data_IF_785902870176
#
_entry.id   IF_785902870176
#
_cell.length_a   1.000
_cell.length_b   1.000
_cell.length_c   1.000
_cell.angle_alpha   90.00
_cell.angle_beta   90.00
_cell.angle_gamma   90.00
#
_symmetry.space_group_name_H-M   'P 1'
#
loop_
_entity.id
_entity.type
_entity.pdbx_description
1 polymer ?
#
# COMPACT_ATOMS: atom_id res chain seq x y z
N UNK A 1 -10.80 -4.18 35.76
CA UNK A 1 -9.33 -3.33 35.42
C UNK A 1 -9.31 -3.29 34.09
N UNK A 2 -9.66 -2.26 33.23
CA UNK A 2 -9.21 -1.59 31.69
C UNK A 2 -8.04 -1.35 31.81
N UNK A 3 -7.06 -2.14 31.74
CA UNK A 3 -5.72 -1.83 31.25
C UNK A 3 -5.43 -1.24 29.68
N UNK A 4 -4.30 -0.48 29.33
CA UNK A 4 -4.34 -0.19 28.21
C UNK A 4 -3.59 -1.39 27.30
N UNK A 5 -3.78 -1.67 25.81
CA UNK A 5 -3.33 -2.91 25.38
C UNK A 5 -1.57 -2.52 25.13
N UNK A 6 -1.75 -1.65 24.73
CA UNK A 6 -0.12 -0.75 24.77
C UNK A 6 0.29 -0.40 25.54
N UNK A 7 1.05 -0.27 26.38
CA UNK A 7 1.80 0.50 27.12
C UNK A 7 2.70 1.70 27.04
N UNK A 8 2.88 2.77 27.61
CA UNK A 8 3.92 3.81 27.14
C UNK A 8 5.22 3.38 26.98
N UNK A 9 5.84 2.45 28.16
CA UNK A 9 7.05 1.66 27.48
C UNK A 9 7.15 0.80 26.70
N UNK A 10 6.18 0.27 25.90
CA UNK A 10 6.22 -0.87 25.24
C UNK A 10 6.23 0.09 23.60
N UNK A 11 5.12 1.06 23.23
CA UNK A 11 5.11 2.15 22.59
C UNK A 11 6.54 2.88 22.74
N UNK A 12 7.27 3.68 23.33
CA UNK A 12 8.39 4.46 23.25
C UNK A 12 9.66 2.95 23.12
N UNK A 13 9.58 1.97 23.34
CA UNK A 13 10.32 0.64 22.80
C UNK A 13 10.70 0.72 21.10
N UNK A 14 9.59 1.35 20.40
CA UNK A 14 9.65 1.11 19.26
C UNK A 14 9.47 2.20 18.50
N UNK A 15 9.80 3.50 19.48
CA UNK A 15 10.23 4.67 18.33
C UNK A 15 11.53 4.82 17.97
N UNK A 16 11.79 5.71 16.46
CA UNK A 16 13.17 6.09 16.34
C UNK A 16 12.50 6.45 15.55
N UNK A 17 13.93 7.36 15.39
CA UNK A 17 14.24 8.81 14.73
C UNK A 17 13.66 9.12 13.22
N UNK A 18 14.86 7.85 12.50
CA UNK A 18 13.78 7.72 11.11
C UNK A 18 12.72 6.64 10.52
N UNK A 19 12.36 6.75 11.79
CA UNK A 19 10.97 6.46 11.70
C UNK A 19 9.43 7.17 10.83
N UNK A 20 8.38 7.39 10.30
CA UNK A 20 7.87 8.19 9.79
C UNK A 20 8.04 9.38 8.59
N UNK A 21 9.85 9.03 8.29
CA UNK A 21 10.46 9.89 7.05
C UNK A 21 10.22 9.43 5.31
N UNK A 22 9.00 9.81 4.48
CA UNK A 22 8.90 9.07 3.46
C UNK A 22 9.98 9.23 2.51
N UNK A 23 11.80 10.19 2.97
CA UNK A 23 12.46 9.57 2.35
C UNK A 23 13.41 8.78 2.54
N UNK A 24 13.36 8.45 3.84
CA UNK A 24 14.12 7.13 3.85
C UNK A 24 13.59 6.09 3.63
N UNK A 25 12.38 5.72 2.87
CA UNK A 25 12.28 4.90 1.63
C UNK A 25 13.53 4.12 0.92
N UNK A 26 13.79 2.69 1.03
CA UNK A 26 14.60 2.41 0.39
C UNK A 26 14.54 1.50 -0.52
N UNK A 27 12.86 1.36 -1.21
CA UNK A 27 12.64 0.66 -2.33
C UNK A 27 12.35 -0.83 -2.13
N UNK A 28 12.09 -1.44 -0.54
CA UNK A 28 11.96 -2.54 -0.29
C UNK A 28 10.39 -2.74 -0.13
N UNK A 29 9.95 -4.05 -0.34
CA UNK A 29 8.79 -4.01 -0.10
C UNK A 29 7.76 -3.53 1.34
N UNK A 30 6.47 -2.97 0.52
CA UNK A 30 5.64 -2.00 1.54
C UNK A 30 4.55 -2.68 1.86
N UNK A 31 4.10 -2.79 3.30
CA UNK A 31 2.61 -3.48 3.43
C UNK A 31 1.89 -1.99 4.16
N UNK A 32 0.40 -1.88 3.46
CA UNK A 32 -0.15 -1.09 3.73
C UNK A 32 -1.23 -1.08 4.20
N UNK A 33 -1.69 -0.22 5.30
CA UNK A 33 -2.57 -0.39 5.98
C UNK A 33 -3.95 0.61 6.04
N UNK A 34 -5.00 0.56 6.06
CA UNK A 34 -6.16 2.15 5.34
C UNK A 34 -7.34 1.51 6.63
N UNK A 35 -7.55 2.83 7.48
CA UNK A 35 -8.70 2.93 8.25
C UNK A 35 -9.20 3.75 7.25
N UNK A 36 -10.85 3.34 6.93
CA UNK A 36 -11.20 4.23 6.19
C UNK A 36 -12.30 4.80 6.92
N UNK A 37 -12.40 6.29 6.61
CA UNK A 37 -13.35 7.41 7.61
C UNK A 37 -14.67 7.27 7.34
N UNK A 38 -15.48 7.59 8.17
CA UNK A 38 -16.96 7.94 7.65
C UNK A 38 -16.62 9.16 7.89
N UNK A 39 -17.67 10.30 7.63
CA UNK A 39 -17.98 11.94 7.36
C UNK A 39 -16.97 12.85 8.39
N UNK A 40 -17.16 12.15 9.42
CA UNK A 40 -16.35 12.84 10.63
C UNK A 40 -14.85 12.08 11.09
N UNK A 41 -14.47 10.93 10.92
CA UNK A 41 -13.46 9.95 11.73
C UNK A 41 -12.25 10.44 10.79
N UNK A 42 -11.26 10.04 10.85
CA UNK A 42 -9.50 10.02 10.67
C UNK A 42 -9.47 9.20 9.73
N UNK A 43 -9.38 9.63 8.37
CA UNK A 43 -8.73 8.56 7.50
C UNK A 43 -7.86 8.11 7.73
N UNK A 44 -6.92 7.39 7.65
CA UNK A 44 -5.41 7.32 8.03
C UNK A 44 -4.45 6.05 6.87
N UNK A 45 -3.62 6.27 6.20
CA UNK A 45 -2.77 5.38 6.01
C UNK A 45 -2.05 5.16 6.38
N UNK A 46 -1.50 4.06 6.97
CA UNK A 46 -0.08 3.50 7.40
C UNK A 46 0.79 2.80 6.07
N UNK A 47 2.04 3.64 5.81
CA UNK A 47 3.07 2.53 4.95
C UNK A 47 3.89 2.31 5.75
N UNK A 48 4.30 0.91 5.90
CA UNK A 48 5.27 0.34 6.24
C UNK A 48 6.37 -0.44 5.66
N UNK A 49 7.50 -0.17 5.18
CA UNK A 49 8.90 -0.96 4.39
C UNK A 49 8.90 -2.02 5.73
N UNK A 50 9.27 -3.43 5.19
CA UNK A 50 10.00 -4.22 5.25
C UNK A 50 11.56 -4.27 4.99
N UNK A 51 12.46 -4.28 6.33
CA UNK A 51 14.14 -3.90 6.29
C UNK A 51 14.59 -4.98 7.20
N UNK A 52 15.16 -6.40 6.78
CA UNK A 52 14.88 -7.15 7.44
C UNK A 52 13.92 -8.32 7.78
N UNK A 53 13.36 -8.45 9.07
CA UNK A 53 12.16 -8.70 9.78
C UNK A 53 11.59 -7.69 10.65
N UNK A 54 12.06 -6.54 10.47
CA UNK A 54 11.41 -5.34 11.15
C UNK A 54 10.62 -4.16 9.85
N UNK A 55 9.60 -4.33 10.62
CA UNK A 55 8.60 -3.38 9.44
C UNK A 55 9.06 -1.87 10.30
N UNK A 56 9.48 -1.19 8.79
CA UNK A 56 9.71 0.81 9.26
C UNK A 56 8.75 1.39 8.74
N UNK A 57 7.98 2.43 9.38
CA UNK A 57 6.67 3.20 9.62
C UNK A 57 8.12 4.18 8.51
N UNK A 58 7.08 4.42 7.38
CA UNK A 58 8.07 5.49 6.42
C UNK A 58 6.67 6.64 6.46
N UNK A 59 5.82 6.32 6.46
CA UNK A 59 4.70 7.53 6.55
C UNK A 59 3.33 7.05 6.83
N UNK A 60 2.94 8.16 7.56
CA UNK A 60 1.33 7.79 8.36
C UNK A 60 0.57 9.10 7.04
N UNK A 61 -0.35 8.84 7.05
CA UNK A 61 -1.43 10.04 5.82
C UNK A 61 -2.09 10.44 6.94
N UNK A 62 -2.46 11.12 7.30
CA UNK A 62 -3.93 11.23 8.28
C UNK A 62 -4.40 12.38 7.78
N UNK A 63 -6.25 12.08 6.99
CA UNK A 63 -7.50 13.45 6.74
C UNK A 63 -8.38 12.97 7.35
N UNK A 64 -8.86 14.05 7.46
CA UNK A 64 -10.57 14.48 8.03
C UNK A 64 -11.67 14.93 6.83
N UNK A 65 -12.63 14.32 7.33
CA UNK A 65 -13.32 15.56 6.30
C UNK A 65 -13.07 15.19 5.20
N UNK A 66 -12.55 14.03 4.26
CA UNK A 66 -11.97 13.84 2.96
C UNK A 66 -13.30 12.83 1.99
N UNK A 67 -13.49 13.34 0.74
CA UNK A 67 -14.24 12.49 0.23
C UNK A 67 -13.62 11.32 -0.39
N UNK A 68 -14.51 10.01 -0.52
CA UNK A 68 -14.04 9.19 -1.10
C UNK A 68 -13.02 9.25 -2.59
N UNK A 69 -13.24 10.15 -3.30
CA UNK A 69 -12.31 10.38 -4.71
C UNK A 69 -10.73 10.96 -3.99
N UNK A 70 -10.89 11.99 -2.48
CA UNK A 70 -9.54 12.22 -2.48
C UNK A 70 -9.04 11.29 -1.33
N UNK A 71 -9.62 10.23 -0.85
CA UNK A 71 -9.35 8.77 -0.33
C UNK A 71 -8.76 8.10 -1.23
N UNK A 72 -9.16 7.70 -2.33
CA UNK A 72 -8.53 7.04 -3.70
C UNK A 72 -7.17 7.86 -4.06
N UNK A 73 -7.46 9.39 -4.19
CA UNK A 73 -6.20 9.92 -4.88
C UNK A 73 -5.34 9.84 -4.00
N UNK A 74 -5.09 9.81 -2.59
CA UNK A 74 -4.41 9.47 -1.55
C UNK A 74 -3.74 8.30 -1.40
N UNK A 75 -4.41 7.15 -2.04
CA UNK A 75 -4.39 5.76 -1.81
C UNK A 75 -3.67 5.37 -3.60
N UNK A 76 -3.69 5.73 -4.46
CA UNK A 76 -3.06 6.18 -6.03
C UNK A 76 -1.47 6.76 -5.37
N UNK A 77 -1.25 7.93 -4.67
CA UNK A 77 0.02 8.33 -4.53
C UNK A 77 0.60 7.45 -3.56
N UNK A 78 0.43 6.92 -2.74
CA UNK A 78 1.05 5.53 -2.22
C UNK A 78 1.32 4.14 -2.89
N UNK A 79 0.86 3.97 -4.19
CA UNK A 79 0.66 2.83 -5.06
C UNK A 79 1.81 3.25 -6.13
N UNK A 80 1.89 4.54 -6.48
CA UNK A 80 2.80 5.49 -7.05
C UNK A 80 4.30 5.17 -6.67
N UNK A 81 4.32 5.46 -5.46
CA UNK A 81 5.27 6.01 -4.55
C UNK A 81 6.51 4.79 -3.62
N UNK A 82 5.31 3.92 -3.58
CA UNK A 82 5.94 2.54 -3.19
C UNK A 82 5.71 1.50 -3.50
N UNK A 83 6.60 0.74 -3.38
CA UNK A 83 6.02 -1.13 -4.03
C UNK A 83 5.69 -1.67 -2.83
N UNK A 84 4.28 -0.86 -2.92
CA UNK A 84 3.08 -1.70 -2.34
C UNK A 84 3.06 -3.47 -2.77
N UNK A 85 3.54 -4.54 -1.77
CA UNK A 85 2.65 -5.98 -2.03
C UNK A 85 1.66 -6.45 -1.68
N UNK A 86 1.21 -6.27 -0.20
CA UNK A 86 -0.25 -5.94 -0.08
C UNK A 86 -0.42 -4.77 0.80
N UNK A 87 -2.24 -4.64 0.88
CA UNK A 87 -2.90 -3.65 1.98
C UNK A 87 -4.24 -4.04 2.42
N UNK A 88 -3.85 -3.81 3.20
CA UNK A 88 -5.51 -4.10 4.19
C UNK A 88 -6.58 -3.02 4.38
N UNK A 89 -7.30 -2.93 4.14
CA UNK A 89 -8.03 -2.22 4.30
C UNK A 89 -9.62 -2.55 5.17
N UNK A 90 -9.94 -1.18 5.69
CA UNK A 90 -11.42 -1.73 6.56
C UNK A 90 -12.35 -1.76 5.64
N UNK A 91 -12.95 -3.05 5.88
CA UNK A 91 -13.85 -3.25 4.88
C UNK A 91 -15.36 -2.78 5.69
N UNK A 92 -15.42 -2.52 6.86
CA UNK A 92 -16.55 -2.57 7.70
C UNK A 92 -17.32 -1.09 7.21
N UNK A 93 -18.71 -1.41 7.34
CA UNK A 93 -19.56 -0.65 6.62
C UNK A 93 -19.67 0.03 5.14
N UNK A 94 -19.03 1.40 5.37
CA UNK A 94 -18.83 2.29 4.42
C UNK A 94 -17.53 1.93 3.77
N UNK A 95 -16.52 1.30 4.29
CA UNK A 95 -15.34 0.43 3.62
C UNK A 95 -16.05 -0.50 2.10
N UNK A 96 -16.77 -1.06 2.15
CA UNK A 96 -17.00 -2.17 1.10
C UNK A 96 -16.93 -1.44 -0.20
N UNK A 97 -17.40 -0.13 -0.81
CA UNK A 97 -17.23 0.10 -1.84
C UNK A 97 -15.51 0.86 -1.70
N UNK A 98 -14.97 1.36 -1.12
CA UNK A 98 -13.67 1.93 -1.21
C UNK A 98 -12.79 0.44 -1.74
N UNK A 99 -13.00 -0.43 -0.69
CA UNK A 99 -12.03 -1.87 -1.23
C UNK A 99 -12.14 -2.73 -2.15
N UNK A 100 -13.42 -2.57 -2.87
CA UNK A 100 -13.57 -3.04 -4.16
C UNK A 100 -13.07 -2.36 -5.25
N UNK A 101 -13.65 -0.95 -5.22
CA UNK A 101 -12.66 0.21 -6.32
C UNK A 101 -11.43 -0.32 -6.17
N UNK A 102 -10.97 0.07 -5.10
CA UNK A 102 -9.26 -0.69 -4.96
C UNK A 102 -8.84 -1.73 -5.56
N UNK A 103 -9.56 -2.90 -5.34
CA UNK A 103 -9.01 -4.05 -5.82
C UNK A 103 -9.09 -4.26 -7.37
N UNK A 104 -10.05 -3.14 -7.96
CA UNK A 104 -10.22 -3.20 -9.43
C UNK A 104 -9.05 -2.36 -10.03
N UNK A 105 -8.33 -1.45 -9.13
CA UNK A 105 -7.79 -0.63 -9.59
C UNK A 105 -6.10 -1.51 -9.41
N UNK A 106 -5.82 -1.99 -8.75
CA UNK A 106 -4.47 -2.70 -8.24
C UNK A 106 -4.37 -4.48 -7.69
N UNK A 107 -5.79 -4.70 -7.93
CA UNK A 107 -5.46 -6.22 -8.14
C UNK A 107 -6.01 -7.12 -6.80
N UNK A 108 -7.01 -7.99 -6.71
CA UNK A 108 -7.59 -8.35 -5.57
C UNK A 108 -6.48 -9.19 -4.64
N UNK A 109 -4.96 -9.92 -5.52
CA UNK A 109 -4.00 -10.08 -4.38
C UNK A 109 -3.29 -9.50 -3.83
N UNK A 110 -2.97 -8.13 -3.79
CA UNK A 110 -2.48 -7.21 -3.56
C UNK A 110 -3.10 -6.47 -2.45
N UNK A 111 -4.91 -6.38 -2.86
CA UNK A 111 -5.81 -5.36 -2.27
C UNK A 111 -6.86 -6.47 -1.10
N UNK A 112 -6.45 -6.63 -0.05
CA UNK A 112 -7.29 -7.12 1.13
C UNK A 112 -8.25 -6.38 1.65
N UNK A 113 -9.86 -6.69 1.87
CA UNK A 113 -10.82 -5.93 2.61
C UNK A 113 -11.23 -6.57 4.04
N UNK A 114 -10.40 -6.26 5.22
CA UNK A 114 -10.85 -6.82 6.45
C UNK A 114 -11.92 -6.47 7.39
N UNK A 115 -12.90 -7.02 7.65
CA UNK A 115 -14.31 -6.91 8.13
C UNK A 115 -13.45 -7.05 9.90
N UNK A 116 -13.87 -5.57 10.38
CA UNK A 116 -13.69 -5.47 11.82
C UNK A 116 -14.62 -6.05 12.90
N UNK A 117 -14.71 -7.12 12.20
CA UNK A 117 -15.38 -7.97 13.74
C UNK A 117 -14.71 -8.21 14.63
N UNK A 118 -15.38 -9.14 15.97
CA UNK A 118 -14.50 -9.41 17.36
C UNK A 118 -13.08 -10.28 17.11
N UNK A 119 -13.72 -11.18 16.62
CA UNK A 119 -12.46 -12.24 15.94
C UNK A 119 -11.03 -11.03 15.26
N UNK A 120 -11.56 -10.52 13.76
CA UNK A 120 -10.33 -10.39 13.33
C UNK A 120 -9.59 -8.98 14.11
N UNK A 121 -10.17 -8.19 15.01
CA UNK A 121 -9.93 -7.20 15.56
C UNK A 121 -9.27 -8.16 16.49
N UNK A 122 -9.30 -8.96 17.65
CA UNK A 122 -8.57 -9.64 18.23
C UNK A 122 -7.12 -10.04 17.92
N UNK A 123 -7.66 -10.90 16.83
CA UNK A 123 -6.11 -11.51 16.28
C UNK A 123 -5.21 -10.38 15.47
N UNK A 124 -5.86 -9.00 14.88
CA UNK A 124 -4.68 -7.92 14.60
C UNK A 124 -4.38 -7.17 16.05
N UNK A 125 -4.76 -6.84 16.82
CA UNK A 125 -4.65 -6.46 18.24
C UNK A 125 -3.49 -7.15 18.99
N UNK A 126 -3.58 -8.38 18.58
CA UNK A 126 -2.51 -9.44 19.28
C UNK A 126 -1.80 -9.99 18.10
N UNK A 127 -1.14 -9.86 16.95
CA UNK A 127 -0.09 -9.51 15.97
C UNK A 127 0.65 -8.58 16.45
N UNK A 128 -0.31 -7.15 16.20
CA UNK A 128 -0.08 -5.32 16.87
C UNK A 128 0.69 -5.86 17.99
N UNK A 129 0.04 -6.19 18.96
CA UNK A 129 0.89 -6.13 20.23
C UNK A 129 2.35 -7.02 20.38
N UNK A 130 2.43 -8.47 19.89
CA UNK A 130 3.63 -8.77 19.54
C UNK A 130 4.77 -8.34 18.29
N UNK A 131 4.78 -7.55 17.73
CA UNK A 131 4.87 -6.96 16.88
C UNK A 131 5.72 -5.80 17.70
N UNK A 132 4.88 -5.12 18.78
CA UNK A 132 5.49 -4.36 19.49
C UNK A 132 6.44 -4.77 20.72
N UNK A 133 6.24 -5.83 21.22
CA UNK A 133 6.81 -6.69 21.85
C UNK A 133 8.76 -7.40 21.71
N UNK A 134 7.97 -7.59 20.74
CA UNK A 134 9.11 -7.97 19.93
C UNK A 134 10.33 -6.96 19.05
N UNK A 135 9.82 -6.01 19.06
CA UNK A 135 10.39 -4.63 18.57
C UNK A 135 10.36 -4.69 17.02
N UNK A 136 9.66 -5.05 16.30
CA UNK A 136 9.84 -5.64 15.07
C UNK A 136 8.03 -4.79 14.24
N UNK A 137 8.56 -3.60 14.76
CA UNK A 137 7.92 -2.34 14.47
C UNK A 137 8.92 -1.21 14.34
N UNK A 138 9.05 -0.23 14.11
CA UNK A 138 9.27 1.43 14.31
C UNK A 138 8.43 1.95 13.73
N UNK A 139 8.14 3.19 14.54
CA UNK A 139 7.45 3.91 14.76
C UNK A 139 7.94 5.40 15.03
N UNK A 140 6.85 6.60 14.40
CA UNK A 140 7.87 7.78 14.23
C UNK A 140 7.97 8.37 15.82
N UNK A 141 9.05 8.85 16.16
CA UNK A 141 9.52 9.50 17.50
C UNK A 141 9.42 10.90 17.87
N UNK A 142 8.63 10.96 19.15
CA UNK A 142 7.97 12.19 19.47
C UNK A 142 6.75 13.06 18.75
N UNK A 143 5.82 11.72 18.44
CA UNK A 143 4.78 12.36 17.66
C UNK A 143 3.28 11.78 19.03
N UNK A 144 3.14 12.71 19.33
CA UNK A 144 2.16 12.60 20.65
C UNK A 144 0.64 12.00 20.26
N UNK A 145 0.26 12.52 19.12
CA UNK A 145 -1.22 12.09 18.38
C UNK A 145 -1.14 10.78 18.11
N UNK A 146 0.04 9.97 18.07
CA UNK A 146 -0.35 8.62 17.29
C UNK A 146 0.37 7.71 18.87
N UNK A 147 1.33 8.31 19.73
CA UNK A 147 1.62 7.80 21.10
C UNK A 147 0.38 7.68 21.87
N UNK A 148 -0.71 8.87 22.13
CA UNK A 148 -1.94 8.71 22.81
C UNK A 148 -2.80 7.62 21.66
N UNK A 149 -2.61 7.48 20.56
CA UNK A 149 -3.88 6.64 20.05
C UNK A 149 -3.98 5.45 20.67
N UNK A 150 -2.19 4.89 20.28
CA UNK A 150 -1.87 3.65 20.50
C UNK A 150 -2.19 3.25 21.69
N UNK A 151 -1.87 4.31 22.79
CA UNK A 151 -2.14 3.75 24.42
C UNK A 151 -3.76 3.97 24.11
N UNK A 152 -4.51 4.57 23.74
CA UNK A 152 -6.14 4.73 23.58
C UNK A 152 -6.58 3.35 23.92
N UNK A 153 -6.15 2.32 23.01
CA UNK A 153 -6.93 0.99 23.03
C UNK A 153 -6.62 -0.01 24.09
N UNK A 154 -8.10 -0.15 24.50
CA UNK A 154 -7.93 -1.07 26.02
C UNK A 154 -8.82 -2.52 25.46
N UNK A 155 -8.40 -3.55 26.19
CA UNK A 155 -8.82 -4.32 26.11
C UNK A 155 -10.25 -4.76 27.26
N UNK A 156 -11.16 -5.44 27.22
CA UNK A 156 -12.14 -4.97 27.96
C UNK A 156 -12.77 -6.53 27.81
N UNK A 157 -13.48 -7.30 28.80
CA UNK A 157 -14.21 -8.34 28.88
C UNK A 157 -15.70 -7.68 29.14
N UNK A 158 -16.81 -8.69 27.96
CA UNK A 158 -17.83 -8.45 27.84
C UNK A 158 -18.60 -8.81 29.00
N UNK A 159 -19.71 -8.48 29.07
CA UNK A 159 -20.33 -9.43 30.13
C UNK A 159 -20.86 -10.90 29.68
N UNK A 160 -20.42 -11.35 28.64
CA UNK A 160 -20.26 -12.53 27.93
C UNK A 160 -19.38 -13.21 28.42
N UNK A 161 -18.22 -12.60 28.71
CA UNK A 161 -17.00 -13.23 28.89
C UNK A 161 -15.88 -13.41 27.90
N UNK A 162 -16.59 -12.78 26.79
CA UNK A 162 -16.02 -12.57 25.85
C UNK A 162 -14.54 -11.31 25.43
N UNK A 163 -13.73 -11.01 25.15
CA UNK A 163 -12.62 -9.91 24.63
C UNK A 163 -12.88 -8.84 23.85
N UNK A 164 -13.76 -7.61 24.49
CA UNK A 164 -13.74 -6.59 23.58
C UNK A 164 -12.49 -5.54 23.28
N UNK A 165 -12.32 -4.92 22.36
CA UNK A 165 -11.36 -3.93 22.46
C UNK A 165 -12.58 -2.45 21.89
N UNK A 166 -12.15 -1.48 23.00
CA UNK A 166 -12.70 -0.32 23.19
C UNK A 166 -11.78 1.15 22.92
N UNK A 167 -11.63 2.17 22.47
CA UNK A 167 -11.32 3.63 22.68
C UNK A 167 -12.20 4.04 23.49
N UNK A 168 -11.63 5.26 24.46
CA UNK A 168 -11.93 6.19 24.58
C UNK A 168 -12.37 7.25 23.33
N UNK A 169 -13.37 7.46 23.24
CA UNK A 169 -14.11 8.33 22.27
C UNK A 169 -13.69 9.64 22.42
N UNK A 170 -13.01 10.54 21.79
CA UNK A 170 -12.77 11.66 22.32
C UNK A 170 -12.57 12.03 20.79
N UNK A 171 -12.74 13.83 20.81
CA UNK A 171 -12.26 14.69 19.50
C UNK A 171 -11.46 14.52 18.65
N UNK A 172 -10.49 13.42 19.21
CA UNK A 172 -9.20 13.02 18.00
C UNK A 172 -9.19 11.77 17.17
N UNK A 173 -10.72 10.79 17.71
CA UNK A 173 -10.82 10.13 17.00
C UNK A 173 -11.00 8.27 17.67
N UNK A 174 -11.63 7.37 17.07
CA UNK A 174 -11.65 5.84 17.97
C UNK A 174 -10.35 4.69 17.60
N UNK A 175 -9.24 5.81 17.98
CA UNK A 175 -8.05 4.80 17.48
C UNK A 175 -7.61 4.56 16.12
N UNK A 176 -8.24 5.33 15.22
CA UNK A 176 -8.16 5.27 13.91
C UNK A 176 -6.56 4.94 13.15
N UNK A 177 -5.21 5.85 13.96
CA UNK A 177 -4.17 5.30 13.55
C UNK A 177 -3.73 3.98 14.16
N UNK A 178 -4.40 3.33 15.19
CA UNK A 178 -3.47 2.32 16.08
C UNK A 178 -4.50 0.99 14.92
N UNK A 179 -5.77 1.35 14.47
CA UNK A 179 -6.51 0.06 13.45
C UNK A 179 -5.42 0.18 12.06
N UNK A 180 -5.17 1.04 11.72
CA UNK A 180 -4.78 1.24 10.38
C UNK A 180 -3.12 0.96 10.23
N UNK A 181 -2.25 0.69 11.63
CA UNK A 181 -1.05 0.22 11.68
C UNK A 181 -1.23 -1.14 12.21
N UNK A 182 -2.21 -1.70 13.12
CA UNK A 182 -2.41 -2.84 12.80
C UNK A 182 -2.89 -3.86 11.41
N UNK A 183 -4.11 -2.74 10.70
CA UNK A 183 -4.24 -3.69 9.57
C UNK A 183 -2.61 -3.68 8.24
N UNK A 184 -1.85 -3.10 8.59
CA UNK A 184 -0.56 -2.56 7.88
C UNK A 184 0.33 -3.81 8.70
N UNK A 185 0.31 -4.21 9.66
CA UNK A 185 0.89 -5.18 10.33
C UNK A 185 0.27 -7.17 9.50
N UNK A 186 -1.05 -6.72 9.65
CA UNK A 186 -1.85 -7.95 8.94
C UNK A 186 -1.28 -8.38 7.30
N UNK A 187 -1.11 -6.83 6.67
CA UNK A 187 -0.99 -7.06 5.37
C UNK A 187 0.17 -7.73 5.28
N UNK A 188 1.72 -7.52 6.19
CA UNK A 188 2.91 -7.69 6.35
C UNK A 188 2.84 -9.63 6.94
N UNK A 189 1.33 -9.94 7.31
CA UNK A 189 1.92 -11.20 7.89
C UNK A 189 1.21 -12.75 7.06
N UNK A 190 0.55 -11.91 5.93
CA UNK A 190 -0.22 -12.74 4.99
C UNK A 190 0.95 -13.47 4.01
N UNK A 191 0.37 -14.85 3.46
CA UNK A 191 1.42 -15.75 2.19
C UNK A 191 1.95 -14.55 1.15
N UNK A 192 3.59 -14.55 1.42
CA UNK A 192 3.73 -13.61 0.16
C UNK A 192 3.80 -14.52 -0.96
N UNK A 193 2.96 -14.05 -2.05
CA UNK A 193 2.82 -14.63 -2.84
C UNK A 193 4.06 -12.89 -3.79
N UNK A 194 5.33 -14.26 -3.75
CA UNK A 194 6.42 -13.24 -4.65
C UNK A 194 6.19 -13.19 -6.19
N UNK A 195 5.64 -12.29 -6.44
CA UNK A 195 5.05 -11.88 -8.20
C UNK A 195 7.13 -11.70 -8.25
N UNK A 196 7.66 -12.18 -8.56
CA UNK A 196 9.14 -12.25 -9.34
C UNK A 196 8.69 -11.63 -10.78
N UNK A 197 8.17 -9.56 -10.66
CA UNK A 197 8.41 -9.18 -11.33
C UNK A 197 9.62 -8.79 -12.12
N UNK A 198 9.66 -10.01 -13.19
CA UNK A 198 11.43 -9.87 -13.75
C UNK A 198 10.58 -9.27 -15.01
N UNK A 199 10.56 -7.61 -15.04
CA UNK A 199 10.73 -6.69 -16.12
C UNK A 199 11.37 -7.60 -17.19
N UNK A 200 10.69 -8.06 -17.95
CA UNK A 200 11.13 -8.64 -19.47
C UNK A 200 11.89 -7.25 -20.11
N UNK A 201 13.26 -7.00 -19.73
CA UNK A 201 13.91 -5.85 -20.17
C UNK A 201 13.34 -5.64 -22.17
N UNK A 202 13.52 -4.87 -22.14
CA UNK A 202 13.20 -4.48 -23.90
C UNK A 202 14.39 -5.40 -24.49
N UNK A 203 13.96 -6.79 -24.90
CA UNK A 203 15.41 -7.18 -25.92
C UNK A 203 16.00 -6.04 -26.95
N UNK A 204 17.07 -5.54 -26.60
CA UNK A 204 18.04 -4.45 -27.55
C UNK A 204 17.89 -5.77 -28.58
N UNK A 205 16.91 -5.47 -29.88
CA UNK A 205 17.20 -5.57 -31.70
C UNK A 205 18.88 -5.50 -31.58
N UNK A 206 19.76 -6.66 -31.41
CA UNK A 206 21.04 -6.47 -31.47
C UNK A 206 20.87 -6.55 -33.54
N UNK A 207 20.76 -5.23 -34.15
CA UNK A 207 21.34 -5.16 -35.37
C UNK A 207 22.41 -5.73 -35.94
N UNK A 208 22.32 -6.73 -36.32
CA UNK A 208 23.87 -7.23 -37.04
C UNK A 208 23.96 -6.25 -38.17
N UNK A 209 25.02 -5.42 -37.88
CA UNK A 209 25.74 -4.86 -39.47
C UNK A 209 26.57 -5.81 -39.83
N UNK A 210 25.71 -6.55 -40.60
CA UNK A 210 26.83 -6.96 -41.68
C UNK A 210 27.48 -6.40 -42.74
N UNK A 211 28.64 -6.56 -42.16
CA UNK A 211 29.95 -6.48 -42.77
C UNK A 211 29.86 -6.08 -44.18
N UNK A 212 29.56 -5.62 -45.74
CA UNK A 212 29.84 -5.24 -46.45
C UNK A 212 31.18 -5.43 -46.88
N UNK A 213 31.80 -6.41 -47.42
CA UNK A 213 32.68 -6.20 -48.15
C UNK A 213 32.78 -5.61 -49.53
N UNK A 214 33.59 -5.14 -49.86
CA UNK A 214 33.57 -4.74 -51.34
C UNK A 214 34.29 -5.14 -51.97
N UNK A 215 33.76 -6.04 -53.03
CA UNK A 215 34.73 -7.01 -54.32
C UNK A 215 33.55 -7.23 -55.86
N UNK A 216 34.21 -6.56 -56.62
CA UNK A 216 34.25 -7.15 -57.94
C UNK A 216 32.77 -7.37 -58.93
N UNK A 217 32.68 -5.74 -59.51
CA UNK A 217 32.99 -5.90 -60.98
C UNK A 217 31.41 -6.96 -61.89
N UNK A 218 30.26 -5.92 -62.66
CA UNK A 218 29.90 -6.81 -63.38
C UNK A 218 28.10 -6.29 -63.71
N UNK A 219 28.86 -5.27 -65.24
CA UNK A 219 27.80 -4.96 -66.33
C UNK A 219 26.27 -4.78 -65.80
N UNK A 220 25.83 -3.81 -66.30
CA UNK A 220 24.89 -2.87 -66.77
C UNK A 220 24.03 -3.50 -68.20
N UNK A 221 22.94 -4.17 -68.18
CA UNK A 221 22.27 -3.76 -68.80
C UNK A 221 20.48 -3.74 -68.40
N UNK A 222 19.96 -2.35 -69.15
CA UNK A 222 19.06 -1.80 -69.59
C UNK A 222 18.23 -2.45 -70.26
N UNK A 223 16.78 -2.50 -69.78
CA UNK A 223 15.54 -2.17 -70.30
C UNK A 223 14.64 -2.60 -69.47
N UNK A 224 13.39 -1.75 -69.17
CA UNK A 224 12.82 -1.08 -70.29
C UNK A 224 11.36 -0.74 -69.72
N UNK A 225 10.92 0.89 -69.31
CA UNK A 225 9.29 1.16 -69.60
C UNK A 225 8.01 0.35 -69.46
N UNK A 226 7.33 0.65 -68.45
CA UNK A 226 5.73 0.72 -68.31
C UNK A 226 5.12 1.97 -67.63
N UNK A 227 4.84 3.17 -67.94
CA UNK A 227 4.02 3.92 -67.39
C UNK A 227 2.94 3.24 -67.66
N UNK A 228 1.89 3.41 -66.31
CA UNK A 228 0.11 4.14 -66.98
C UNK A 228 -0.37 3.96 -65.78
N UNK A 229 -1.15 5.07 -64.89
CA UNK A 229 -2.25 6.10 -64.84
C UNK A 229 -3.45 5.69 -64.42
N UNK A 230 -3.58 6.04 -63.79
CA UNK A 230 -4.57 7.44 -63.24
C UNK A 230 -6.02 6.99 -63.09
N UNK A 231 -5.98 7.73 -61.25
CA UNK A 231 -7.12 8.20 -61.26
C UNK A 231 -7.49 8.76 -60.17
N UNK A 232 -7.52 9.61 -59.58
CA UNK A 232 -9.11 10.23 -58.61
C UNK A 232 -10.36 10.43 -58.92
N UNK A 233 -11.61 9.90 -58.54
CA UNK A 233 -12.06 11.17 -57.84
C UNK A 233 -13.07 10.73 -56.85
N UNK A 234 -12.98 11.68 -55.60
CA UNK A 234 -13.43 12.59 -54.61
C UNK A 234 -15.00 11.76 -54.35
N UNK A 235 -15.82 12.44 -53.92
CA UNK A 235 -16.88 12.57 -53.27
C UNK A 235 -18.21 11.31 -52.50
N UNK A 236 -18.36 12.17 -51.44
CA UNK A 236 -19.49 12.25 -50.79
C UNK A 236 -20.70 10.90 -49.78
N UNK A 237 -20.76 11.19 -49.04
CA UNK A 237 -21.31 11.25 -48.04
C UNK A 237 -20.82 11.07 -46.22
#
# INVERSE_FOLDING_TARGET
ESSAWLDFDLITSCEHEFAGIPEHYQGGPCYVGVDIAARNDLYVIWVAERVGDVLWTREIIERRRVSFAEQDMLLDDVFCRYNVIRCCMDQTGMGEKPVEDARRRYGELRVEGVLFTMNNKLTMATQGKEHFQDRKLRIPQGNSALRADLHKLKRVTSATGAPRFVADSDSTGHADRTWAGFLAINASGGEQVIIDYRSAGKRAETRQLEHFAPGSGGQITSRGWGTVGGNNPLEDY
#
